data_IF_120828053758
#
_entry.id   IF_120828053758
#
_cell.length_a   1.000
_cell.length_b   1.000
_cell.length_c   1.000
_cell.angle_alpha   90.00
_cell.angle_beta   90.00
_cell.angle_gamma   90.00
#
_symmetry.space_group_name_H-M   'P 1'
#
loop_
_entity.id
_entity.type
_entity.pdbx_description
1 polymer ?
#
# COMPACT_ATOMS: atom_id res chain seq x y z
N UNK A 1 25.49 -5.13 -9.38
CA UNK A 1 24.01 -4.93 -9.80
C UNK A 1 23.21 -5.13 -8.63
N UNK A 2 23.79 -5.14 -7.31
CA UNK A 2 22.84 -4.95 -5.76
C UNK A 2 22.42 -3.17 -5.70
N UNK A 3 23.03 -2.19 -6.08
CA UNK A 3 22.94 -0.74 -6.04
C UNK A 3 21.68 -0.56 -6.12
N UNK A 4 21.10 -0.41 -7.61
CA UNK A 4 19.77 -0.32 -8.46
C UNK A 4 18.52 -1.33 -7.57
N UNK A 5 18.40 -2.39 -7.32
CA UNK A 5 17.39 -2.58 -6.66
C UNK A 5 17.26 -2.66 -5.31
N UNK A 6 18.29 -2.35 -4.52
CA UNK A 6 18.31 -1.49 -3.33
C UNK A 6 17.86 0.01 -3.28
N UNK A 7 18.19 0.74 -4.27
CA UNK A 7 17.58 1.86 -3.89
C UNK A 7 15.63 2.25 -4.84
N UNK A 8 15.87 0.86 -5.50
CA UNK A 8 13.91 1.26 -6.20
C UNK A 8 13.25 0.53 -4.67
N UNK A 9 13.60 -0.62 -4.14
CA UNK A 9 13.14 -0.84 -2.83
C UNK A 9 12.77 -0.09 -2.07
N UNK A 10 14.03 1.06 -1.42
CA UNK A 10 13.91 1.80 -0.73
C UNK A 10 12.95 3.10 -0.92
N UNK A 11 12.83 3.58 -1.96
CA UNK A 11 12.10 4.65 -2.95
C UNK A 11 10.65 4.09 -3.02
N UNK A 12 9.90 2.77 -3.09
CA UNK A 12 8.60 1.95 -3.00
C UNK A 12 8.61 2.16 -1.84
N UNK A 13 9.27 1.72 -0.75
CA UNK A 13 9.12 2.00 0.86
C UNK A 13 8.47 3.45 1.21
N UNK A 14 9.32 4.23 0.83
CA UNK A 14 9.46 5.68 1.04
C UNK A 14 7.47 6.52 0.35
N UNK A 15 7.75 5.74 -0.63
CA UNK A 15 6.57 6.20 -1.58
C UNK A 15 5.38 5.58 -0.56
N UNK A 16 5.72 4.72 -0.11
CA UNK A 16 4.11 4.18 1.45
C UNK A 16 3.81 4.98 2.78
N UNK A 17 5.37 5.32 2.87
CA UNK A 17 5.28 5.71 4.26
C UNK A 17 4.86 7.24 4.37
N UNK A 18 5.49 8.17 3.19
CA UNK A 18 5.35 9.54 3.49
C UNK A 18 3.52 9.66 2.79
N UNK A 19 3.07 9.17 2.32
CA UNK A 19 1.50 9.15 1.32
C UNK A 19 0.26 8.67 2.52
N UNK A 20 0.91 7.96 3.69
CA UNK A 20 0.20 7.07 4.33
C UNK A 20 -1.50 7.95 4.83
N UNK A 21 -1.09 9.37 5.09
CA UNK A 21 -2.26 10.26 5.79
C UNK A 21 -3.27 9.99 4.37
N UNK A 22 -2.75 10.38 2.96
CA UNK A 22 -3.06 10.38 2.26
C UNK A 22 -4.01 9.24 1.20
N UNK A 23 -3.11 8.30 1.86
CA UNK A 23 -3.24 6.63 1.24
C UNK A 23 -4.95 6.62 1.77
N UNK A 24 -5.37 6.88 3.37
CA UNK A 24 -5.69 6.69 4.38
C UNK A 24 -7.32 7.22 3.86
N UNK A 25 -7.02 8.88 3.07
CA UNK A 25 -8.40 8.95 2.87
C UNK A 25 -8.69 9.10 1.68
N UNK A 26 -7.74 9.03 0.74
CA UNK A 26 -8.38 8.50 -0.96
C UNK A 26 -7.90 7.13 -1.51
N UNK A 27 -8.12 6.66 -0.62
CA UNK A 27 -7.95 5.31 -1.49
C UNK A 27 -9.51 4.66 -0.91
N UNK A 28 -10.28 3.94 -2.21
CA UNK A 28 -11.75 3.69 -1.74
C UNK A 28 -11.89 2.47 -1.75
N UNK A 29 -10.52 1.65 -3.37
CA UNK A 29 -10.57 -0.32 -3.89
C UNK A 29 -10.02 -0.54 -2.41
N UNK A 30 -10.12 -0.54 -1.16
CA UNK A 30 -9.03 -0.77 -0.08
C UNK A 30 -9.66 -2.49 -0.13
N UNK A 31 -10.80 -2.98 -0.26
CA UNK A 31 -11.11 -4.42 0.15
C UNK A 31 -10.24 -5.40 -1.35
N UNK A 32 -10.16 -4.61 -2.12
CA UNK A 32 -9.58 -4.93 -3.55
C UNK A 32 -8.40 -5.35 -3.57
N UNK A 33 -7.61 -4.35 -2.93
CA UNK A 33 -6.00 -4.14 -2.50
C UNK A 33 -5.80 -5.46 -1.43
N UNK A 34 -6.69 -5.69 -0.55
CA UNK A 34 -6.77 -6.44 0.82
C UNK A 34 -6.82 -8.05 0.13
N UNK A 35 -7.24 -8.30 -1.01
CA UNK A 35 -7.75 -9.35 -2.02
C UNK A 35 -6.62 -10.03 -2.23
N UNK A 36 -6.04 -8.93 -2.61
CA UNK A 36 -4.39 -9.31 -3.61
C UNK A 36 -3.77 -9.55 -2.57
N UNK A 37 -3.19 -9.03 -1.73
CA UNK A 37 -2.62 -9.21 -0.64
C UNK A 37 -2.85 -10.24 -0.09
N UNK A 38 -3.82 -10.92 0.38
CA UNK A 38 -4.62 -11.73 0.61
C UNK A 38 -3.94 -13.46 -0.14
N UNK A 39 -4.35 -12.97 -1.65
CA UNK A 39 -3.99 -14.04 -2.45
C UNK A 39 -2.41 -14.45 -2.96
N UNK A 40 -1.73 -13.35 -2.65
CA UNK A 40 -0.18 -13.36 -2.70
C UNK A 40 -0.01 -14.07 -1.01
N UNK A 41 -0.51 -14.19 -0.28
CA UNK A 41 -0.03 -14.99 1.20
C UNK A 41 0.69 -13.91 1.89
N UNK A 42 0.22 -12.14 1.83
CA UNK A 42 1.01 -11.36 2.64
C UNK A 42 0.24 -11.10 3.67
N UNK A 43 -1.13 -10.90 4.11
CA UNK A 43 -1.87 -10.72 4.60
C UNK A 43 -2.63 -12.37 5.39
N UNK A 44 -2.77 -12.64 6.77
CA UNK A 44 -3.21 -13.66 7.13
C UNK A 44 -4.73 -13.36 7.46
N UNK A 45 -5.81 -14.57 7.41
CA UNK A 45 -7.38 -14.82 7.73
C UNK A 45 -7.67 -13.63 8.76
N UNK A 46 -7.39 -13.49 9.80
CA UNK A 46 -7.68 -12.83 10.77
C UNK A 46 -7.62 -11.25 10.73
N UNK A 47 -6.31 -11.10 10.03
CA UNK A 47 -6.16 -9.80 9.65
C UNK A 47 -7.05 -9.20 8.50
N UNK A 48 -7.03 -10.06 7.57
CA UNK A 48 -8.28 -9.99 6.82
C UNK A 48 -9.68 -9.37 7.10
N UNK A 49 -9.87 -10.30 8.58
CA UNK A 49 -11.19 -10.36 8.66
C UNK A 49 -11.29 -8.95 9.53
N UNK A 50 -10.42 -8.84 10.68
CA UNK A 50 -10.36 -7.16 10.67
C UNK A 50 -10.83 -6.69 10.31
N UNK A 51 -10.07 -6.08 8.91
CA UNK A 51 -10.16 -5.13 7.97
C UNK A 51 -11.11 -5.29 7.07
N UNK A 52 -11.96 -6.40 6.84
CA UNK A 52 -12.74 -6.31 6.57
C UNK A 52 -14.22 -6.08 6.86
N UNK A 53 -14.55 -5.95 8.57
CA UNK A 53 -14.90 -5.33 9.64
C UNK A 53 -15.25 -4.58 9.59
N UNK A 54 -14.04 -3.55 9.24
CA UNK A 54 -14.48 -2.03 9.48
C UNK A 54 -15.61 -1.38 8.84
N UNK A 55 -16.33 -0.47 9.12
CA UNK A 55 -17.07 0.27 8.59
C UNK A 55 -16.74 1.05 7.14
N UNK A 56 -15.85 1.92 7.53
CA UNK A 56 -15.47 3.01 6.61
C UNK A 56 -13.81 2.79 5.39
N UNK A 57 -14.20 3.02 4.42
CA UNK A 57 -12.84 2.55 3.89
C UNK A 57 -11.30 2.96 4.53
N UNK A 58 -11.28 4.65 5.62
CA UNK A 58 -10.50 4.68 6.43
C UNK A 58 -9.84 4.07 7.07
N UNK A 59 -10.89 3.51 8.03
CA UNK A 59 -10.64 2.60 9.14
C UNK A 59 -10.18 1.13 8.52
N UNK A 60 -10.68 0.85 7.01
CA UNK A 60 -10.40 -0.37 6.86
C UNK A 60 -8.33 -0.47 6.29
N UNK A 61 -8.69 0.84 5.83
CA UNK A 61 -6.57 1.25 5.33
C UNK A 61 -6.39 1.80 6.04
N UNK A 62 -6.40 2.11 7.35
CA UNK A 62 -5.32 2.18 8.96
C UNK A 62 -5.35 0.57 9.44
N UNK A 63 -6.37 -0.29 9.43
CA UNK A 63 -6.18 -1.95 9.87
C UNK A 63 -4.63 -2.19 8.62
N UNK A 64 -5.16 -2.16 7.05
CA UNK A 64 -4.56 -2.83 6.29
C UNK A 64 -3.02 -1.92 7.23
N UNK A 65 -2.95 -0.54 6.85
CA UNK A 65 -1.57 -0.33 7.87
C UNK A 65 -0.76 -1.31 8.76
N UNK A 66 -1.34 -1.80 9.65
CA UNK A 66 -1.14 -2.36 10.73
C UNK A 66 -0.60 -3.46 9.93
N UNK A 67 -1.35 -4.32 9.43
CA UNK A 67 -0.52 -5.71 8.97
C UNK A 67 0.54 -5.30 8.03
N UNK A 68 0.55 -3.96 7.20
CA UNK A 68 2.06 -3.54 6.24
C UNK A 68 2.97 -4.02 7.19
N UNK A 69 2.94 -2.55 8.36
CA UNK A 69 3.69 -2.21 9.45
C UNK A 69 4.15 -3.92 9.87
N UNK A 70 3.19 -4.54 10.40
CA UNK A 70 3.76 -6.22 10.57
C UNK A 70 4.51 -7.34 9.73
N UNK A 71 4.28 -7.11 8.50
CA UNK A 71 4.53 -7.98 7.80
C UNK A 71 6.02 -7.26 7.09
N UNK A 72 6.54 -6.44 7.78
CA UNK A 72 8.37 -5.53 7.13
C UNK A 72 8.06 -4.76 5.56
N UNK A 73 9.02 -4.83 4.84
CA UNK A 73 9.51 -4.69 3.19
C UNK A 73 8.66 -5.40 2.27
N UNK A 74 8.57 -6.90 2.69
CA UNK A 74 8.17 -7.39 1.52
C UNK A 74 6.59 -7.02 1.86
N UNK A 75 5.49 -6.78 2.44
CA UNK A 75 4.24 -6.96 2.14
C UNK A 75 4.52 -5.27 2.03
N UNK A 76 4.83 -4.13 2.09
CA UNK A 76 4.44 -2.70 2.24
C UNK A 76 4.77 -2.96 0.38
N UNK A 77 5.66 -3.48 0.00
CA UNK A 77 6.57 -3.72 -1.87
C UNK A 77 5.27 -3.75 -2.50
N UNK A 78 4.53 -5.21 -2.11
CA UNK A 78 3.28 -5.90 -2.52
C UNK A 78 2.16 -4.82 -3.01
N UNK A 79 2.01 -4.25 -1.63
CA UNK A 79 1.16 -3.12 -1.57
C UNK A 79 1.57 -2.11 -2.46
N UNK A 80 2.60 -1.44 -2.53
CA UNK A 80 2.55 -0.78 -3.50
C UNK A 80 2.52 -0.95 -5.16
N UNK A 81 2.67 -2.37 -5.09
CA UNK A 81 1.95 -2.89 -6.93
C UNK A 81 0.71 -2.83 -6.49
N UNK A 82 0.03 -3.34 -5.48
CA UNK A 82 -1.34 -3.72 -5.23
C UNK A 82 -2.10 -2.23 -5.65
N UNK A 83 -1.80 -0.90 -5.13
CA UNK A 83 -1.75 0.38 -5.45
C UNK A 83 -1.93 0.44 -6.40
N UNK A 84 -1.12 0.35 -7.36
CA UNK A 84 -0.42 0.85 -8.75
C UNK A 84 -2.11 0.08 -9.54
N UNK A 85 -2.00 -1.02 -9.72
CA UNK A 85 -3.11 -1.90 -10.38
C UNK A 85 -4.44 -1.50 -9.51
N UNK A 86 -5.13 -1.20 -8.40
CA UNK A 86 -6.36 -1.08 -8.08
C UNK A 86 -6.68 0.45 -7.90
N UNK A 87 -5.38 1.26 -7.99
CA UNK A 87 -6.15 2.71 -7.99
C UNK A 87 -5.03 3.45 -8.93
N UNK A 88 -4.75 2.76 -9.95
CA UNK A 88 -3.64 3.59 -10.69
C UNK A 88 -3.67 4.91 -10.91
N UNK A 89 -4.69 5.74 -10.94
CA UNK A 89 -5.05 7.64 -11.32
C UNK A 89 -4.18 7.85 -9.57
N UNK A 90 -4.82 7.54 -8.57
CA UNK A 90 -4.22 8.60 -7.31
C UNK A 90 -2.61 8.02 -7.30
N UNK A 91 -2.44 6.64 -7.41
CA UNK A 91 -1.12 5.83 -7.78
C UNK A 91 -0.09 7.41 -8.88
N UNK A 92 -0.62 7.30 -9.69
CA UNK A 92 0.21 8.35 -10.62
C UNK A 92 -0.19 9.51 -10.04
N UNK A 93 -0.88 10.40 -9.79
CA UNK A 93 -1.14 11.31 -8.96
C UNK A 93 -0.19 11.75 -7.59
N UNK A 94 -0.28 10.77 -6.98
CA UNK A 94 1.37 10.41 -5.82
C UNK A 94 2.57 10.32 -6.43
N UNK A 95 2.81 9.36 -7.52
CA UNK A 95 4.42 9.92 -7.85
C UNK A 95 4.50 10.83 -8.82
N UNK A 96 3.60 11.76 -9.12
CA UNK A 96 4.23 12.96 -10.15
C UNK A 96 4.47 13.57 -8.68
N UNK A 97 4.40 13.94 -7.73
CA UNK A 97 5.32 14.61 -6.86
C UNK A 97 6.40 14.13 -6.20
N UNK A 98 7.00 13.23 -6.94
CA UNK A 98 8.89 12.96 -7.17
C UNK A 98 9.03 13.40 -8.20
N UNK A 99 8.64 13.84 -9.09
CA UNK A 99 9.28 14.29 -10.47
C UNK A 99 8.63 15.68 -11.11
N UNK A 100 8.35 16.56 -10.13
CA UNK A 100 8.06 17.52 -10.38
C UNK A 100 9.27 18.42 -9.49
N UNK A 101 10.35 18.50 -10.79
CA UNK A 101 11.13 18.98 -10.76
C UNK A 101 11.24 19.68 -12.20
N UNK A 102 10.73 21.67 -12.24
CA UNK A 102 11.17 22.08 -13.11
C UNK A 102 12.31 21.77 -13.75
#
# INVERSE_FOLDING_TARGET
>A
MYYNLWNIKKKNLLFVDDRFAVLVQRVTSVMAIADELKNKGMIHNEKYSEIRAEQTSQGKMRKLFEALNAGGDRVKKDFYYALRNHEPYLFRELGKRIYSWC
#
